data_IF_305054991114
#
_entry.id   IF_305054991114
#
_cell.length_a   1.000
_cell.length_b   1.000
_cell.length_c   1.000
_cell.angle_alpha   90.00
_cell.angle_beta   90.00
_cell.angle_gamma   90.00
#
_symmetry.space_group_name_H-M   'P 1'
#
loop_
_entity.id
_entity.type
_entity.pdbx_description
1 polymer ?
#
# COMPACT_ATOMS: atom_id res chain seq x y z
N UNK A 1 15.03 29.76 -5.91
CA UNK A 1 14.08 28.52 -5.92
C UNK A 1 14.14 27.73 -4.92
N UNK A 2 13.31 27.88 -3.90
CA UNK A 2 13.86 26.07 -2.92
C UNK A 2 13.84 25.31 -3.54
N UNK A 3 14.87 24.91 -3.43
CA UNK A 3 14.75 22.96 -3.68
C UNK A 3 13.77 21.89 -3.51
N UNK A 4 13.63 21.43 -4.06
CA UNK A 4 12.63 19.79 -3.62
C UNK A 4 12.66 19.19 -2.81
N UNK A 5 11.68 19.53 -1.81
CA UNK A 5 11.85 18.95 -0.83
C UNK A 5 11.06 17.15 -0.42
N UNK A 6 12.27 16.54 -0.41
CA UNK A 6 12.42 14.83 -0.67
C UNK A 6 11.40 14.62 0.74
N UNK A 7 10.10 13.57 0.20
CA UNK A 7 9.36 13.10 0.89
C UNK A 7 9.37 11.61 0.93
N UNK A 8 8.33 10.77 1.90
CA UNK A 8 8.20 9.59 2.14
C UNK A 8 6.82 9.70 2.68
N UNK A 9 6.07 8.86 1.94
CA UNK A 9 4.12 8.93 1.61
C UNK A 9 3.90 7.53 2.10
N UNK A 10 3.49 7.50 2.92
CA UNK A 10 2.42 6.36 4.06
C UNK A 10 0.86 6.82 3.80
N UNK A 11 -0.05 6.06 3.04
CA UNK A 11 -1.25 6.14 2.85
C UNK A 11 -1.85 4.53 3.33
N UNK A 12 -2.63 5.39 4.51
CA UNK A 12 -3.21 4.21 5.17
C UNK A 12 -2.18 3.91 6.32
N UNK A 13 -2.13 5.41 6.94
CA UNK A 13 -1.19 5.55 8.28
C UNK A 13 -1.24 4.74 9.39
N UNK A 14 -2.80 4.37 9.55
CA UNK A 14 -3.00 3.89 10.66
C UNK A 14 -3.26 2.49 10.60
N UNK A 15 -2.89 1.99 9.44
CA UNK A 15 -2.46 0.54 9.31
C UNK A 15 -1.70 -0.10 10.55
N UNK A 16 -1.37 -1.55 11.02
CA UNK A 16 -0.50 -1.78 11.63
C UNK A 16 1.18 -1.63 10.76
N UNK A 17 0.94 -1.94 10.23
CA UNK A 17 2.34 -2.12 8.93
C UNK A 17 2.76 -0.55 8.30
N UNK A 18 2.00 0.30 8.08
CA UNK A 18 1.97 1.48 7.88
C UNK A 18 2.39 2.17 8.79
N UNK A 19 1.85 2.33 10.06
CA UNK A 19 2.41 2.89 11.75
C UNK A 19 3.82 2.53 11.03
N UNK A 20 3.72 1.54 11.83
CA UNK A 20 5.60 0.61 11.89
C UNK A 20 6.47 0.65 10.86
N UNK A 21 6.00 1.63 9.53
CA UNK A 21 6.66 1.90 8.48
C UNK A 21 7.28 3.53 8.44
N UNK A 22 6.42 4.05 8.93
CA UNK A 22 6.98 5.76 9.75
C UNK A 22 7.44 5.03 10.90
N UNK A 23 7.32 4.97 11.57
CA UNK A 23 8.31 4.95 13.04
C UNK A 23 9.94 4.59 12.67
N UNK A 24 9.81 3.40 11.47
CA UNK A 24 11.21 2.96 10.89
C UNK A 24 12.09 4.28 10.20
N UNK A 25 11.11 4.93 9.55
CA UNK A 25 11.57 6.10 8.47
C UNK A 25 11.92 6.97 8.97
N UNK A 26 11.31 7.46 10.92
CA UNK A 26 12.05 8.48 11.63
C UNK A 26 12.56 7.84 12.38
N UNK A 27 12.60 6.96 12.73
CA UNK A 27 14.23 6.55 13.63
C UNK A 27 15.54 6.50 12.43
N UNK A 28 15.38 6.59 11.25
CA UNK A 28 16.83 6.43 10.76
C UNK A 28 16.88 7.63 10.09
N UNK A 29 16.15 8.89 10.64
CA UNK A 29 16.15 10.26 10.66
C UNK A 29 16.56 10.49 9.01
N UNK A 30 16.18 9.52 7.93
CA UNK A 30 16.41 10.29 6.50
C UNK A 30 16.09 11.03 6.13
N UNK A 31 14.60 11.17 6.31
CA UNK A 31 13.77 11.98 5.49
C UNK A 31 12.20 12.43 6.21
N UNK A 32 11.88 13.38 6.44
CA UNK A 32 10.61 13.81 6.77
C UNK A 32 9.44 13.23 5.70
N UNK A 33 8.32 12.65 6.70
CA UNK A 33 7.35 11.36 6.33
C UNK A 33 5.93 12.04 6.03
N UNK A 34 5.06 12.23 5.46
CA UNK A 34 3.90 12.82 5.11
C UNK A 34 2.96 11.45 5.55
N UNK A 35 2.38 10.84 6.58
CA UNK A 35 1.25 10.18 7.15
C UNK A 35 0.04 10.49 6.80
N UNK A 36 -0.97 9.72 5.83
CA UNK A 36 -1.86 10.00 5.32
C UNK A 36 -3.00 8.89 5.79
N UNK A 37 -4.16 9.22 6.07
CA UNK A 37 -5.10 8.18 7.39
C UNK A 37 -6.73 9.01 6.65
N UNK A 38 -7.66 8.34 7.13
CA UNK A 38 -8.99 8.89 7.35
C UNK A 38 -9.41 9.23 8.14
N UNK A 39 -8.73 8.90 8.85
CA UNK A 39 -9.04 9.17 10.85
C UNK A 39 -8.43 10.16 11.03
N UNK A 40 -8.48 11.15 11.76
CA UNK A 40 -7.81 12.21 12.46
C UNK A 40 -7.59 11.34 13.79
N UNK A 41 -8.23 10.20 14.35
CA UNK A 41 -7.58 9.52 15.73
C UNK A 41 -6.39 8.77 15.00
N UNK A 42 -6.39 8.24 13.72
CA UNK A 42 -5.39 7.55 13.37
C UNK A 42 -4.26 7.94 13.38
N UNK A 43 -4.24 8.95 13.70
CA UNK A 43 -2.85 10.02 13.01
C UNK A 43 -2.20 10.78 14.43
N UNK A 44 -3.04 11.03 15.36
CA UNK A 44 -2.89 11.70 16.80
C UNK A 44 -1.37 11.23 17.13
N UNK A 45 -1.33 10.26 17.52
CA UNK A 45 0.17 9.30 17.86
C UNK A 45 1.61 9.76 17.17
N UNK A 46 1.33 10.50 15.76
CA UNK A 46 2.34 11.09 14.99
C UNK A 46 2.33 12.32 15.34
N UNK A 47 1.86 12.86 15.98
CA UNK A 47 2.09 14.61 16.43
C UNK A 47 2.93 14.83 17.31
N UNK A 48 3.54 14.20 17.94
CA UNK A 48 4.40 14.25 18.51
C UNK A 48 6.71 14.30 17.80
N UNK A 49 6.11 13.48 16.80
CA UNK A 49 7.79 13.81 15.73
C UNK A 49 7.29 14.55 15.00
N UNK A 50 7.93 15.27 14.86
CA UNK A 50 8.88 16.78 13.91
C UNK A 50 8.92 16.43 12.45
N UNK A 51 8.93 14.95 12.52
CA UNK A 51 9.65 14.81 11.27
C UNK A 51 8.22 13.94 10.36
N UNK A 52 6.96 14.11 11.40
CA UNK A 52 5.86 13.78 10.32
C UNK A 52 4.75 14.80 10.24
N UNK A 53 4.74 15.06 9.15
CA UNK A 53 3.46 15.73 8.30
C UNK A 53 2.02 14.30 8.69
N UNK A 54 1.15 14.97 9.17
CA UNK A 54 0.07 14.45 9.20
C UNK A 54 -1.39 15.06 8.38
N UNK A 55 -1.94 14.54 7.40
CA UNK A 55 -2.63 14.80 6.61
C UNK A 55 -3.79 13.54 6.32
N UNK A 56 -5.15 14.59 7.00
CA UNK A 56 -6.50 13.91 7.09
C UNK A 56 -6.82 13.64 5.34
N UNK A 57 -7.60 12.29 4.83
CA UNK A 57 -8.31 12.52 3.62
C UNK A 57 -9.03 11.35 3.58
N UNK A 58 -10.13 11.75 3.40
CA UNK A 58 -11.06 11.18 3.28
C UNK A 58 -11.08 9.48 1.55
N UNK A 59 -10.44 9.93 1.31
CA UNK A 59 -10.17 9.69 -0.51
C UNK A 59 -11.19 9.62 -1.46
N UNK A 60 -12.50 10.63 -1.03
CA UNK A 60 -13.24 11.54 -2.62
C UNK A 60 -12.08 12.30 -3.25
N UNK A 61 -12.84 12.45 -4.66
CA UNK A 61 -12.10 13.02 -5.42
C UNK A 61 -11.82 14.94 -5.33
N UNK A 62 -12.68 15.30 -4.61
CA UNK A 62 -11.93 16.81 -4.05
C UNK A 62 -11.04 16.86 -2.68
N UNK A 63 -11.31 15.81 -1.98
CA UNK A 63 -9.74 15.61 -0.87
C UNK A 63 -8.54 14.71 -1.85
N UNK A 64 -8.53 14.37 -2.39
CA UNK A 64 -7.49 14.01 -3.46
C UNK A 64 -6.82 15.12 -3.87
N UNK A 65 -7.91 15.88 -4.85
CA UNK A 65 -7.39 16.95 -5.64
C UNK A 65 -6.94 17.92 -4.69
N UNK A 66 -7.21 17.88 -3.81
CA UNK A 66 -6.87 18.84 -1.75
C UNK A 66 -5.31 18.69 -1.81
N UNK A 67 -5.02 17.13 -1.71
CA UNK A 67 -4.11 16.10 -1.01
C UNK A 67 -2.83 16.67 -2.10
N UNK A 68 -3.02 16.56 -3.40
CA UNK A 68 -2.46 17.00 -4.94
C UNK A 68 -1.97 18.25 -4.71
N UNK A 69 -2.95 19.39 -4.70
CA UNK A 69 -2.38 20.85 -4.39
C UNK A 69 -1.47 20.97 -3.36
N UNK A 70 -1.44 20.24 -2.13
CA UNK A 70 -0.60 21.18 -0.79
C UNK A 70 0.66 20.16 -1.19
N UNK A 71 0.62 19.41 -2.09
CA UNK A 71 1.73 18.79 -2.21
C UNK A 71 2.55 19.53 -3.65
N UNK A 72 1.85 20.29 -4.19
CA UNK A 72 2.72 20.81 -5.48
C UNK A 72 2.78 22.07 -4.82
N UNK A 73 2.08 22.76 -3.77
CA UNK A 73 2.77 23.88 -3.02
C UNK A 73 3.75 24.01 -1.91
N UNK A 74 4.13 22.44 -1.24
CA UNK A 74 5.06 22.69 -0.62
C UNK A 74 5.80 22.13 -1.44
N UNK A 75 6.14 22.06 -2.27
CA UNK A 75 7.33 21.44 -3.71
C UNK A 75 7.68 19.96 -3.43
N UNK A 76 6.68 19.26 -3.27
CA UNK A 76 7.08 17.38 -2.55
C UNK A 76 7.63 16.87 -3.89
N UNK A 77 8.77 16.12 -3.61
CA UNK A 77 9.71 15.35 -4.31
C UNK A 77 9.31 14.21 -3.43
N UNK A 78 8.30 13.34 -4.86
CA UNK A 78 8.07 11.80 -3.76
C UNK A 78 9.18 10.60 -3.82
N UNK A 79 9.86 10.32 -2.44
CA UNK A 79 10.74 9.61 -2.86
C UNK A 79 10.51 7.92 -2.75
N UNK A 80 9.57 8.10 -1.72
CA UNK A 80 8.52 6.39 -1.27
C UNK A 80 7.03 6.82 -1.11
N UNK A 81 6.50 6.12 -2.03
CA UNK A 81 5.02 5.79 -1.77
C UNK A 81 4.32 4.56 -1.42
N UNK A 82 4.12 4.73 -0.17
CA UNK A 82 3.57 3.35 0.36
C UNK A 82 1.97 3.42 0.52
N UNK A 83 1.04 2.56 -0.05
CA UNK A 83 0.02 2.45 -0.01
C UNK A 83 -0.56 0.89 0.76
N UNK A 84 -0.79 1.30 2.11
CA UNK A 84 -1.00 0.23 3.06
C UNK A 84 -2.72 -0.27 2.80
N UNK A 85 -3.49 0.86 2.43
CA UNK A 85 -5.37 0.59 2.14
C UNK A 85 -5.40 -1.16 1.99
N UNK A 86 -6.37 -1.91 3.07
CA UNK A 86 -6.85 -2.83 2.52
C UNK A 86 -7.92 -3.82 3.59
N UNK A 87 -9.03 -4.01 3.38
CA UNK A 87 -9.95 -5.02 3.91
C UNK A 87 -9.84 -6.75 3.44
N UNK A 88 -10.23 -7.22 4.48
CA UNK A 88 -10.63 -8.67 4.46
C UNK A 88 -11.88 -9.06 4.78
N UNK A 89 -12.27 -8.41 5.70
CA UNK A 89 -13.83 -8.73 6.34
C UNK A 89 -13.80 -7.50 7.50
N UNK A 90 -15.06 -7.06 7.38
CA UNK A 90 -16.24 -6.38 8.06
C UNK A 90 -17.45 -6.55 8.63
N UNK A 91 -18.42 -5.64 9.21
CA UNK A 91 -19.69 -5.98 9.64
C UNK A 91 -20.58 -6.21 8.74
N UNK A 92 -21.02 -7.42 9.13
CA UNK A 92 -21.99 -8.18 8.44
C UNK A 92 -20.54 -9.06 7.01
N UNK A 93 -20.07 -8.99 6.66
CA UNK A 93 -19.39 -9.96 5.76
C UNK A 93 -17.69 -10.51 6.28
N UNK A 94 -17.39 -11.61 5.66
CA UNK A 94 -16.45 -12.63 5.96
C UNK A 94 -15.74 -12.87 4.67
N UNK A 95 -14.52 -13.33 4.65
CA UNK A 95 -14.28 -13.84 3.19
C UNK A 95 -14.97 -15.56 2.89
N UNK A 96 -15.53 -16.09 2.01
CA UNK A 96 -16.24 -16.70 1.15
C UNK A 96 -15.29 -17.89 1.56
N UNK A 97 -15.91 -19.30 1.66
CA UNK A 97 -15.77 -20.95 1.41
C UNK A 97 -16.30 -21.50 0.41
N UNK A 98 -17.09 -20.99 -0.07
CA UNK A 98 -18.02 -21.48 -1.31
C UNK A 98 -18.73 -20.32 -1.67
N UNK A 99 -18.36 -20.61 -3.76
CA UNK A 99 -19.32 -19.72 -4.46
C UNK A 99 -20.97 -19.42 -4.09
N UNK A 100 -21.36 -20.06 -3.41
CA UNK A 100 -22.89 -19.51 -3.04
C UNK A 100 -22.65 -18.61 -1.81
N UNK A 101 -21.50 -18.60 -1.36
CA UNK A 101 -21.43 -17.30 -0.42
C UNK A 101 -21.18 -16.23 -0.72
N UNK A 102 -21.15 -16.07 -2.45
CA UNK A 102 -20.86 -14.51 -2.43
C UNK A 102 -22.00 -13.82 -2.23
N UNK A 103 -21.81 -12.30 -1.98
CA UNK A 103 -22.61 -11.49 -1.81
C UNK A 103 -22.24 -9.59 -2.30
N UNK A 104 -23.08 -9.25 -2.75
CA UNK A 104 -22.71 -8.21 -3.90
C UNK A 104 -22.22 -7.16 -3.23
N UNK A 105 -22.62 -6.81 -1.46
CA UNK A 105 -22.54 -5.90 -0.93
C UNK A 105 -20.88 -5.81 -0.88
N UNK A 106 -20.95 -7.05 0.36
CA UNK A 106 -19.04 -7.04 0.26
C UNK A 106 -18.37 -6.78 -0.66
N UNK A 107 -18.67 -7.85 -1.83
CA UNK A 107 -17.93 -7.89 -3.21
C UNK A 107 -17.69 -6.31 -3.53
N UNK A 108 -18.76 -5.35 -3.72
CA UNK A 108 -18.36 -3.97 -4.10
C UNK A 108 -17.56 -3.36 -2.52
N UNK A 109 -18.08 -3.58 -1.51
CA UNK A 109 -16.77 -3.11 -0.05
C UNK A 109 -15.27 -3.46 -0.21
N UNK A 110 -15.13 -4.52 -0.55
CA UNK A 110 -13.83 -4.88 -0.92
C UNK A 110 -13.19 -4.80 -1.99
N UNK A 111 -13.51 -4.88 -3.06
CA UNK A 111 -13.14 -4.16 -4.25
C UNK A 111 -12.59 -2.92 -3.85
N UNK A 112 -13.95 -1.56 -3.53
CA UNK A 112 -13.29 -0.47 -3.46
C UNK A 112 -12.50 0.09 -2.35
N UNK A 113 -11.98 -0.60 -0.81
CA UNK A 113 -11.05 -0.65 -0.64
C UNK A 113 -9.99 -1.24 -1.02
N UNK A 114 -9.95 -2.75 -1.47
CA UNK A 114 -8.38 -3.04 -2.37
C UNK A 114 -8.03 -2.48 -3.41
N UNK A 115 -8.96 -2.40 -4.21
CA UNK A 115 -8.00 -2.10 -6.23
C UNK A 115 -8.59 -0.91 -5.85
N UNK A 116 -9.91 -0.23 -5.51
CA UNK A 116 -10.47 1.09 -6.49
C UNK A 116 -9.51 1.92 -5.47
N UNK A 117 -9.84 2.43 -4.65
CA UNK A 117 -8.60 3.09 -3.45
C UNK A 117 -7.72 3.51 -3.74
N UNK A 118 -6.81 2.49 -3.75
CA UNK A 118 -5.09 2.49 -4.07
C UNK A 118 -4.44 2.88 -5.14
N UNK A 119 -5.53 2.53 -6.91
CA UNK A 119 -5.82 2.99 -7.96
C UNK A 119 -6.07 4.15 -7.93
N UNK A 120 -6.84 4.99 -7.30
CA UNK A 120 -7.21 6.31 -7.12
C UNK A 120 -6.20 7.16 -6.69
N UNK A 121 -5.84 7.02 -5.64
CA UNK A 121 -4.63 7.23 -4.92
C UNK A 121 -2.93 7.52 -5.52
N UNK A 122 -3.49 6.08 -6.57
CA UNK A 122 -1.88 6.44 -7.49
C UNK A 122 -2.66 7.09 -8.49
N UNK A 123 -3.24 7.35 -9.10
CA UNK A 123 -4.04 8.13 -10.30
C UNK A 123 -3.55 9.76 -9.71
N UNK A 124 -4.18 9.87 -9.03
CA UNK A 124 -4.11 10.96 -8.32
C UNK A 124 -3.20 11.85 -8.11
N UNK A 125 -1.61 10.87 -7.30
CA UNK A 125 -0.31 11.31 -7.30
C UNK A 125 0.88 10.97 -8.61
N UNK A 126 0.01 10.55 -9.69
CA UNK A 126 0.46 10.47 -10.97
C UNK A 126 1.60 11.76 -11.72
N UNK A 127 0.94 12.76 -11.26
CA UNK A 127 1.69 14.26 -11.54
C UNK A 127 2.78 13.98 -10.99
N UNK A 128 3.06 14.24 -9.75
CA UNK A 128 3.93 14.21 -8.45
C UNK A 128 5.05 13.38 -9.19
N UNK A 129 4.76 12.23 -9.14
CA UNK A 129 5.57 10.62 -9.49
C UNK A 129 6.09 11.12 -10.93
N UNK A 130 5.80 11.31 -12.04
CA UNK A 130 6.31 12.05 -12.92
C UNK A 130 7.10 13.52 -12.78
N UNK A 131 7.26 14.23 -11.77
CA UNK A 131 8.33 14.79 -11.60
C UNK A 131 9.45 14.60 -11.05
N UNK A 132 9.08 13.43 -9.72
CA UNK A 132 10.15 13.18 -8.52
C UNK A 132 11.18 12.61 -9.32
N UNK A 133 12.01 12.44 -9.01
CA UNK A 133 13.69 12.02 -9.11
C UNK A 133 13.84 10.31 -9.44
N UNK A 134 13.36 9.78 -8.74
CA UNK A 134 13.56 8.34 -8.90
C UNK A 134 12.32 7.61 -7.30
N UNK A 135 11.03 7.35 -7.69
CA UNK A 135 10.07 7.18 -6.59
C UNK A 135 10.00 5.42 -6.91
N UNK A 136 10.31 5.30 -5.32
CA UNK A 136 9.48 3.77 -5.32
C UNK A 136 8.12 3.88 -4.80
N UNK A 137 7.59 3.00 -5.15
CA UNK A 137 5.94 2.82 -5.09
C UNK A 137 5.31 1.37 -4.39
N UNK A 138 5.39 1.47 -3.77
CA UNK A 138 5.07 -0.22 -3.15
C UNK A 138 3.36 0.12 -3.18
N UNK A 139 2.16 -1.05 -3.22
CA UNK A 139 1.33 -1.14 -2.87
C UNK A 139 1.03 -2.35 -2.49
N UNK A 140 0.10 -2.62 -1.04
CA UNK A 140 0.42 -3.67 -0.23
C UNK A 140 -1.15 -4.78 -1.25
N UNK A 141 -0.11 -5.57 -1.87
CA UNK A 141 -1.34 -6.93 -2.46
C UNK A 141 -1.28 -7.50 -1.24
N UNK A 142 -1.62 -9.32 -2.06
CA UNK A 142 -1.44 -10.39 -1.09
C UNK A 142 -0.97 -11.79 -1.78
N UNK A 143 -0.53 -12.71 -1.21
CA UNK A 143 -0.08 -14.12 -2.64
C UNK A 143 -1.15 -14.63 -3.00
N UNK A 144 -2.92 -14.44 -2.11
CA UNK A 144 -3.83 -14.85 -2.30
C UNK A 144 -4.12 -14.18 -3.84
N UNK A 145 -3.69 -13.04 -4.44
CA UNK A 145 -4.14 -12.10 -5.41
C UNK A 145 -3.42 -13.02 -6.74
N UNK A 146 -2.21 -13.90 -6.44
CA UNK A 146 -2.00 -14.96 -7.46
C UNK A 146 -2.96 -15.80 -8.09
N UNK A 147 -3.28 -16.00 -9.54
CA UNK A 147 -4.23 -16.74 -9.98
C UNK A 147 -3.20 -18.27 -9.89
N UNK A 148 -2.07 -18.47 -10.41
CA UNK A 148 -1.04 -19.29 -10.51
C UNK A 148 -0.36 -19.93 -9.36
N UNK A 149 -0.54 -19.38 -8.54
CA UNK A 149 -0.50 -20.20 -6.64
C UNK A 149 -1.54 -20.53 -6.46
N UNK A 150 -2.66 -20.06 -6.49
CA UNK A 150 -4.13 -20.65 -5.99
C UNK A 150 -4.09 -22.39 -6.17
N UNK A 151 -4.02 -22.29 -5.35
CA UNK A 151 -4.50 -23.97 -4.93
C UNK A 151 -5.32 -24.70 -3.69
N UNK A 152 -5.84 -23.56 -3.28
CA UNK A 152 -6.71 -23.64 -2.19
C UNK A 152 -8.07 -23.12 -1.88
N UNK A 153 -8.34 -22.32 -3.15
CA UNK A 153 -9.82 -21.58 -3.32
C UNK A 153 -10.46 -20.98 -2.46
N UNK A 154 -11.31 -20.53 -2.06
CA UNK A 154 -12.09 -19.95 -1.38
C UNK A 154 -11.85 -18.36 -1.05
N UNK A 155 -12.26 -17.09 -0.56
CA UNK A 155 -11.65 -15.88 -0.21
C UNK A 155 -11.87 -15.76 -1.93
N UNK A 156 -13.46 -15.88 -2.33
CA UNK A 156 -13.37 -15.38 -3.82
C UNK A 156 -12.87 -14.03 -3.53
N UNK A 157 -14.02 -13.19 -3.28
CA UNK A 157 -14.32 -11.61 -3.28
C UNK A 157 -12.61 -10.77 -3.28
N UNK A 158 -11.67 -11.49 -2.11
CA UNK A 158 -10.10 -11.14 -1.29
C UNK A 158 -9.63 -11.01 -2.32
N UNK A 159 -9.49 -12.40 -3.08
CA UNK A 159 -8.39 -13.12 -4.12
C UNK A 159 -8.95 -11.66 -5.26
N UNK A 160 -9.90 -11.51 -5.44
CA UNK A 160 -10.52 -11.32 -7.25
C UNK A 160 -10.37 -9.92 -6.66
N UNK A 161 -10.66 -9.20 -5.66
CA UNK A 161 -9.96 -7.88 -5.50
C UNK A 161 -7.96 -8.14 -5.98
N UNK A 162 -7.71 -8.53 -4.99
CA UNK A 162 -6.15 -8.46 -5.35
C UNK A 162 -5.54 -8.89 -6.59
N UNK A 163 -5.99 -9.74 -7.39
CA UNK A 163 -5.48 -10.14 -8.81
C UNK A 163 -6.17 -8.54 -9.48
N UNK A 164 -6.99 -8.13 -9.34
CA UNK A 164 -7.88 -7.04 -10.07
C UNK A 164 -6.64 -5.86 -9.83
N UNK A 165 -6.01 -5.15 -8.65
CA UNK A 165 -5.25 -4.87 -8.13
C UNK A 165 -3.97 -4.61 -9.01
N UNK A 166 -3.49 -5.99 -9.09
CA UNK A 166 -1.95 -6.42 -9.25
C UNK A 166 -1.97 -6.17 -10.97
N UNK A 167 -3.20 -6.23 -11.70
CA UNK A 167 -3.50 -5.99 -13.30
C UNK A 167 -3.39 -4.64 -13.79
N UNK A 168 -4.33 -3.82 -12.56
CA UNK A 168 -4.28 -2.33 -12.45
C UNK A 168 -2.87 -1.77 -12.54
N UNK A 169 -2.07 -2.42 -11.23
CA UNK A 169 -0.53 -1.89 -11.41
C UNK A 169 0.00 -2.49 -12.21
N UNK A 170 0.07 -3.21 -12.92
CA UNK A 170 0.94 -3.56 -14.06
C UNK A 170 0.77 -2.83 -15.09
N UNK A 171 -0.84 -2.12 -15.38
CA UNK A 171 -0.87 -1.44 -16.31
C UNK A 171 -0.32 0.20 -15.65
N UNK A 172 -0.30 0.51 -14.63
CA UNK A 172 0.33 2.18 -14.38
C UNK A 172 1.62 1.76 -14.06
N UNK A 173 2.76 0.60 -14.00
CA UNK A 173 3.82 0.21 -14.12
C UNK A 173 4.33 0.91 -15.51
N UNK A 174 3.77 0.21 -16.81
CA UNK A 174 4.13 0.09 -17.83
C UNK A 174 3.65 1.77 -18.34
N UNK A 175 3.10 2.25 -18.12
CA UNK A 175 2.68 4.27 -18.03
C UNK A 175 3.79 4.89 -17.35
N UNK A 176 3.95 4.58 -16.29
CA UNK A 176 4.87 5.26 -15.41
C UNK A 176 6.24 4.84 -15.75
N UNK A 177 6.35 4.14 -16.82
CA UNK A 177 7.76 3.71 -16.93
C UNK A 177 8.21 4.59 -18.69
N UNK A 178 7.05 5.20 -19.28
CA UNK A 178 7.05 6.47 -20.21
C UNK A 178 7.13 7.44 -19.62
N UNK A 179 6.52 8.00 -18.44
CA UNK A 179 6.38 9.56 -18.22
C UNK A 179 7.31 9.35 -17.27
N UNK A 180 8.09 8.41 -16.31
CA UNK A 180 9.33 8.77 -15.28
C UNK A 180 9.93 7.18 -15.52
N UNK A 181 10.78 6.53 -16.10
CA UNK A 181 11.46 5.29 -16.67
C UNK A 181 12.50 5.45 -15.23
N UNK A 182 12.70 6.52 -14.26
CA UNK A 182 13.39 6.15 -13.18
C UNK A 182 12.55 5.45 -11.67
N UNK A 183 11.21 5.67 -12.24
CA UNK A 183 9.58 5.07 -11.45
C UNK A 183 10.32 3.20 -11.08
N UNK A 184 10.17 2.97 -9.85
CA UNK A 184 9.60 1.62 -9.64
C UNK A 184 8.03 1.48 -8.70
N UNK A 185 7.16 0.47 -9.58
CA UNK A 185 6.20 -0.14 -9.06
C UNK A 185 6.38 -1.85 -8.52
N UNK A 186 5.41 -1.85 -7.43
CA UNK A 186 5.94 -3.10 -6.50
C UNK A 186 4.42 -3.55 -6.18
N UNK A 187 3.65 -4.87 -6.61
CA UNK A 187 2.76 -5.14 -5.62
C UNK A 187 3.37 -6.05 -4.85
N UNK A 188 3.17 -5.40 -3.87
CA UNK A 188 4.23 -6.24 -2.47
C UNK A 188 2.63 -6.71 -1.72
N UNK A 189 3.56 -8.45 -1.32
CA UNK A 189 3.18 -8.93 -0.28
C UNK A 189 3.63 -8.99 0.95
N UNK A 190 3.20 -8.55 2.35
CA UNK A 190 3.67 -8.09 3.03
C UNK A 190 4.16 -9.40 4.68
N UNK A 191 3.82 -10.85 3.86
CA UNK A 191 3.42 -12.08 4.96
C UNK A 191 2.10 -11.77 5.67
N UNK A 192 1.76 -12.80 6.45
CA UNK A 192 0.98 -12.68 7.72
C UNK A 192 1.50 -11.94 8.57
N UNK A 193 1.04 -10.91 8.56
CA UNK A 193 1.25 -9.75 9.67
C UNK A 193 0.43 -9.80 10.68
N UNK A 194 1.01 -9.41 12.26
CA UNK A 194 -0.02 -9.55 13.29
C UNK A 194 -1.01 -8.16 13.52
N UNK A 195 -1.76 -8.03 13.06
CA UNK A 195 -2.73 -6.81 12.75
C UNK A 195 -4.34 -7.27 12.82
N UNK A 196 -5.09 -6.03 12.86
CA UNK A 196 -6.48 -6.40 13.28
C UNK A 196 -6.90 -7.54 11.86
N UNK A 197 -6.46 -7.05 10.74
CA UNK A 197 -6.80 -7.74 9.62
C UNK A 197 -7.02 -9.41 9.42
N UNK A 198 -6.02 -9.77 9.79
CA UNK A 198 -5.03 -10.87 10.23
C UNK A 198 -5.48 -11.87 11.30
N UNK A 199 -5.91 -11.43 12.53
CA UNK A 199 -5.82 -11.88 13.46
C UNK A 199 -6.88 -12.89 13.61
N UNK A 200 -8.78 -12.49 12.44
CA UNK A 200 -9.21 -14.22 12.82
C UNK A 200 -9.08 -14.69 12.42
N UNK A 201 -8.06 -15.21 11.31
CA UNK A 201 -7.17 -15.67 10.24
C UNK A 201 -6.16 -16.70 10.93
N UNK A 202 -5.02 -16.27 11.52
CA UNK A 202 -4.43 -16.52 12.56
C UNK A 202 -3.86 -18.33 13.07
N UNK A 203 -5.35 -19.01 13.27
CA UNK A 203 -5.24 -19.93 13.96
C UNK A 203 -5.08 -20.95 13.25
N UNK A 204 -4.27 -20.88 11.63
CA UNK A 204 -3.99 -22.20 10.91
C UNK A 204 -2.60 -21.72 10.66
N UNK A 205 -2.12 -20.34 10.98
CA UNK A 205 -0.51 -19.80 10.65
C UNK A 205 0.05 -20.94 11.50
N UNK A 206 1.56 -21.11 10.81
CA UNK A 206 2.57 -21.52 11.36
C UNK A 206 2.84 -19.85 12.42
N UNK A 207 2.88 -20.09 13.99
CA UNK A 207 3.65 -18.91 14.93
C UNK A 207 4.93 -18.41 14.39
N UNK A 208 5.82 -19.28 14.09
CA UNK A 208 7.30 -18.78 13.28
C UNK A 208 7.10 -17.81 12.09
N UNK A 209 5.86 -17.75 11.13
CA UNK A 209 5.60 -17.20 10.22
C UNK A 209 5.09 -16.23 10.28
N UNK A 210 4.30 -16.38 11.30
CA UNK A 210 3.34 -14.65 11.72
C UNK A 210 4.88 -13.47 11.97
N UNK A 211 4.32 -12.03 11.15
CA UNK A 211 5.36 -11.47 11.33
C UNK A 211 4.62 -10.45 11.65
N UNK A 212 5.15 -9.43 13.42
CA UNK A 212 4.77 -8.81 14.20
C UNK A 212 5.03 -7.19 12.69
N UNK A 213 4.29 -6.06 13.00
CA UNK A 213 4.32 -4.73 12.28
C UNK A 213 5.43 -4.26 12.09
N UNK A 214 6.54 -4.44 13.02
CA UNK A 214 7.89 -4.05 12.48
C UNK A 214 8.71 -4.37 11.82
N UNK A 215 8.88 -6.07 12.05
CA UNK A 215 9.39 -6.84 10.95
C UNK A 215 8.87 -6.52 9.56
N UNK A 216 7.38 -7.06 9.23
CA UNK A 216 6.88 -6.66 8.20
C UNK A 216 7.31 -5.15 7.31
N UNK A 217 7.33 -4.01 8.28
CA UNK A 217 8.11 -3.06 7.88
C UNK A 217 9.31 -2.76 7.82
N UNK A 218 10.24 -3.49 8.37
CA UNK A 218 11.55 -3.77 8.03
C UNK A 218 11.89 -4.80 6.71
N UNK A 219 11.45 -5.90 6.40
CA UNK A 219 10.81 -6.23 5.11
C UNK A 219 10.80 -5.52 3.83
N UNK A 220 9.46 -4.80 4.18
CA UNK A 220 9.10 -3.65 2.88
C UNK A 220 9.99 -2.46 3.11
N UNK A 221 10.89 -1.93 4.03
CA UNK A 221 11.94 -1.04 3.60
C UNK A 221 13.34 -1.57 2.59
N UNK A 222 13.67 -2.52 3.07
CA UNK A 222 14.24 -3.86 2.52
C UNK A 222 14.31 -3.75 1.31
N UNK A 223 13.14 -4.17 0.58
CA UNK A 223 12.61 -4.46 -0.54
C UNK A 223 12.42 -3.51 -1.90
N UNK A 224 11.85 -1.85 -0.94
CA UNK A 224 12.15 -0.91 -2.27
C UNK A 224 13.49 -0.56 -1.76
N UNK A 225 14.25 -0.47 -1.20
CA UNK A 225 15.66 0.01 -1.39
C UNK A 225 16.24 -0.95 -2.42
N UNK A 226 16.16 -2.43 -2.44
CA UNK A 226 16.91 -3.00 -2.85
C UNK A 226 16.50 -3.26 -4.81
N UNK A 227 14.98 -3.01 -4.98
CA UNK A 227 14.39 -3.11 -6.04
C UNK A 227 14.75 -1.99 -6.92
N UNK A 228 15.31 -2.35 -8.20
CA UNK A 228 15.93 -0.95 -9.11
C UNK A 228 14.93 -1.18 -9.93
N UNK A 229 14.47 0.01 -10.88
CA UNK A 229 13.50 0.37 -11.95
C UNK A 229 13.81 -0.59 -13.11
N UNK A 230 13.05 -1.04 -13.39
CA UNK A 230 13.56 -1.99 -14.96
C UNK A 230 12.32 -1.44 -15.71
N UNK A 231 11.09 -0.91 -15.30
CA UNK A 231 9.88 -0.40 -15.96
C UNK A 231 8.75 -1.38 -16.00
N UNK A 232 8.92 -2.41 -15.03
CA UNK A 232 8.05 -3.42 -14.71
C UNK A 232 7.41 -3.51 -13.56
N UNK A 233 6.25 -4.15 -13.63
CA UNK A 233 5.79 -4.26 -12.72
C UNK A 233 6.24 -5.50 -11.55
N UNK A 234 6.86 -4.89 -10.21
CA UNK A 234 7.43 -6.37 -9.80
C UNK A 234 6.29 -6.92 -8.76
N UNK A 235 5.44 -8.34 -8.62
CA UNK A 235 5.27 -9.15 -7.79
C UNK A 235 5.94 -9.49 -6.40
N UNK A 236 6.11 -9.16 -5.62
CA UNK A 236 7.55 -9.58 -4.50
C UNK A 236 6.51 -9.93 -3.32
N UNK A 237 6.96 -11.04 -2.44
CA UNK A 237 6.86 -11.47 -1.05
C UNK A 237 7.70 -10.60 -0.02
N UNK A 238 7.62 -10.57 1.24
CA UNK A 238 8.44 -9.75 2.11
C UNK A 238 9.69 -10.60 2.11
N UNK A 239 10.06 -11.57 1.55
CA UNK A 239 11.80 -11.85 1.52
C UNK A 239 12.62 -11.20 0.12
N UNK A 240 11.29 -10.79 -0.84
CA UNK A 240 11.75 -10.33 -1.59
C UNK A 240 12.05 -11.59 -2.81
N UNK A 241 10.92 -12.52 -2.55
CA UNK A 241 10.50 -13.61 -3.75
C UNK A 241 9.56 -13.41 -4.54
N UNK A 242 10.03 -13.41 -5.63
CA UNK A 242 8.46 -13.45 -6.69
C UNK A 242 7.70 -13.88 -6.45
N UNK A 243 6.15 -13.73 -7.07
CA UNK A 243 5.35 -14.26 -6.80
C UNK A 243 4.86 -14.17 -8.03
N UNK A 244 4.13 -15.88 -8.28
CA UNK A 244 3.93 -15.51 -9.94
C UNK A 244 2.38 -15.60 -10.09
N UNK A 245 2.29 -14.66 -11.50
CA UNK A 245 0.94 -13.98 -11.49
C UNK A 245 -0.57 -14.99 -11.60
#
# INVERSE_FOLDING_TARGET
MTGSQKRDVVVGAGSGIGCALIHRWIDSAARPVVAIARSPSSLEHFEPFDLVETRVCDYSDEALASLVEGFRDDNVDIERLVICNGVLQGEGYRPERAVNQLDEHAMHRVFEVNTFLPMRVLAALTPLLKRSEAPRIAVLSARVGSIGDNRRGGWYTYRGSKAALNMMLKCAALELRRLNPSAKVLAYHPGTVDTPLSEPFQGSVDPSTLLSPERAAEALDKVLAETEPDGELSYLDWRGDVIPW
#
